data_IF_723070035851
#
_entry.id   IF_723070035851
#
_cell.length_a   1.000
_cell.length_b   1.000
_cell.length_c   1.000
_cell.angle_alpha   90.00
_cell.angle_beta   90.00
_cell.angle_gamma   90.00
#
_symmetry.space_group_name_H-M   'P 1'
#
loop_
_entity.id
_entity.type
_entity.pdbx_description
1 polymer ?
#
# COMPACT_ATOMS: atom_id res chain seq x y z
N UNK A 1 23.76 -30.23 9.82
CA UNK A 1 22.20 -30.15 8.58
C UNK A 1 22.90 -29.61 7.19
N UNK A 2 23.40 -29.97 6.58
CA UNK A 2 23.85 -30.59 5.24
C UNK A 2 23.21 -29.46 4.53
N UNK A 3 24.08 -28.14 4.22
CA UNK A 3 23.85 -27.56 3.14
C UNK A 3 24.42 -28.01 1.48
N UNK A 4 23.55 -28.24 0.83
CA UNK A 4 23.11 -28.89 -0.67
C UNK A 4 24.42 -28.04 -1.18
N UNK A 5 25.26 -28.13 -1.87
CA UNK A 5 26.31 -27.63 -2.16
C UNK A 5 25.62 -27.59 -3.82
N UNK A 6 24.21 -26.43 -4.05
CA UNK A 6 24.03 -26.05 -5.50
C UNK A 6 21.70 -26.01 -4.92
N UNK A 7 21.48 -26.21 -4.07
CA UNK A 7 20.19 -25.71 -3.54
C UNK A 7 19.96 -24.38 -3.21
N UNK A 8 18.88 -24.33 -4.17
CA UNK A 8 18.34 -22.62 -4.19
C UNK A 8 16.93 -22.73 -3.27
N UNK A 9 17.03 -21.90 -1.91
CA UNK A 9 15.49 -21.49 -1.59
C UNK A 9 14.62 -20.55 -2.13
N UNK A 10 13.41 -21.08 -2.54
CA UNK A 10 11.92 -19.92 -2.61
C UNK A 10 12.12 -19.72 -1.47
N UNK A 11 11.89 -18.35 -0.61
CA UNK A 11 10.91 -18.06 -0.31
C UNK A 11 9.74 -17.24 -0.47
N UNK A 12 8.51 -17.44 1.11
CA UNK A 12 7.49 -16.72 0.75
C UNK A 12 7.87 -15.58 1.96
N UNK A 13 7.07 -14.28 2.41
CA UNK A 13 7.48 -13.49 3.03
C UNK A 13 5.98 -13.20 2.99
N UNK A 14 5.24 -12.94 4.69
CA UNK A 14 3.69 -13.04 4.77
C UNK A 14 3.26 -11.68 5.65
N UNK A 15 2.55 -11.03 5.59
CA UNK A 15 2.27 -9.99 7.06
C UNK A 15 1.32 -10.81 7.94
N UNK A 16 0.79 -9.95 8.93
CA UNK A 16 0.32 -10.62 9.88
C UNK A 16 -1.16 -11.23 9.55
N UNK A 17 -1.52 -11.37 8.46
CA UNK A 17 -3.12 -11.20 7.78
C UNK A 17 -2.58 -12.32 6.55
N UNK A 18 -1.48 -13.23 7.22
CA UNK A 18 -0.90 -14.22 5.87
C UNK A 18 -1.20 -14.01 4.40
N UNK A 19 -0.68 -12.27 4.01
CA UNK A 19 -0.89 -11.78 2.79
C UNK A 19 0.15 -11.72 2.39
N UNK A 20 0.72 -12.37 1.18
CA UNK A 20 1.63 -12.50 0.62
C UNK A 20 2.47 -11.08 0.25
N UNK A 21 3.35 -10.67 1.03
CA UNK A 21 3.98 -9.43 0.71
C UNK A 21 5.27 -9.65 -0.19
N UNK A 22 6.23 -11.02 -0.34
CA UNK A 22 7.11 -10.96 -1.21
C UNK A 22 7.62 -12.34 -1.59
N UNK A 23 7.86 -12.75 -3.12
CA UNK A 23 8.46 -14.10 -3.19
C UNK A 23 10.02 -13.41 -3.41
N UNK A 24 11.14 -14.69 -3.28
CA UNK A 24 12.61 -14.78 -3.63
C UNK A 24 13.03 -15.48 -3.69
N UNK A 25 13.92 -15.89 -4.13
CA UNK A 25 15.15 -16.91 -4.25
C UNK A 25 16.53 -17.30 -3.99
N UNK A 26 17.04 -17.75 -2.93
CA UNK A 26 18.34 -17.41 -2.50
C UNK A 26 18.81 -18.83 -1.87
N UNK A 27 20.57 -18.98 -2.07
CA UNK A 27 20.95 -19.97 -1.33
C UNK A 27 21.55 -19.92 -0.23
N UNK A 28 21.23 -18.64 0.19
CA UNK A 28 21.39 -18.20 1.75
C UNK A 28 20.28 -17.12 2.05
N UNK A 29 19.18 -17.70 2.15
CA UNK A 29 17.95 -16.80 2.34
C UNK A 29 18.19 -15.90 4.03
N UNK A 30 18.71 -16.52 4.87
CA UNK A 30 18.58 -15.52 5.95
C UNK A 30 19.73 -13.78 5.84
N UNK A 31 20.56 -14.71 5.05
CA UNK A 31 21.62 -13.70 4.86
C UNK A 31 20.58 -12.78 3.90
N UNK A 32 20.08 -12.94 3.10
CA UNK A 32 18.65 -11.92 2.13
C UNK A 32 17.87 -11.42 2.92
N UNK A 33 16.86 -11.87 4.08
CA UNK A 33 16.33 -11.66 4.89
C UNK A 33 16.67 -10.26 5.96
N UNK A 34 18.14 -10.65 6.08
CA UNK A 34 18.95 -9.00 6.74
C UNK A 34 19.21 -8.53 6.19
N UNK A 35 19.72 -8.39 4.89
CA UNK A 35 19.41 -7.70 4.04
C UNK A 35 18.10 -6.84 3.68
N UNK A 36 17.16 -7.30 3.25
CA UNK A 36 15.47 -6.79 3.06
C UNK A 36 15.53 -6.13 4.49
N UNK A 37 15.74 -6.49 5.70
CA UNK A 37 15.66 -5.85 6.75
C UNK A 37 16.09 -4.51 7.10
N UNK A 38 17.58 -4.21 6.65
CA UNK A 38 17.94 -2.67 6.17
C UNK A 38 17.35 -2.20 4.63
N UNK A 39 17.32 -2.55 3.79
CA UNK A 39 17.19 -1.91 2.47
C UNK A 39 15.84 -1.84 2.09
N UNK A 40 14.41 -2.94 2.76
CA UNK A 40 13.09 -2.56 2.70
C UNK A 40 12.66 -1.58 3.45
N UNK A 41 11.42 -0.79 2.97
CA UNK A 41 11.03 0.00 3.82
C UNK A 41 9.14 -0.87 4.02
N UNK A 42 9.10 -1.70 3.89
CA UNK A 42 8.03 -3.05 3.69
C UNK A 42 8.00 -3.82 5.20
N UNK A 43 9.64 -4.58 5.36
CA UNK A 43 10.32 -5.54 5.77
C UNK A 43 9.43 -5.68 7.49
N UNK A 44 9.41 -4.45 8.09
CA UNK A 44 8.69 -4.26 9.41
C UNK A 44 7.21 -4.98 9.31
N UNK A 45 6.48 -5.01 7.88
CA UNK A 45 5.28 -6.07 8.01
C UNK A 45 5.50 -7.48 7.79
N UNK A 46 6.56 -8.13 7.66
CA UNK A 46 6.84 -9.46 7.50
C UNK A 46 7.07 -9.95 9.39
N UNK A 47 5.83 -11.19 9.15
CA UNK A 47 5.65 -11.64 10.43
C UNK A 47 5.50 -13.25 9.85
N UNK A 48 5.34 -13.88 8.78
CA UNK A 48 5.79 -15.57 8.21
C UNK A 48 6.41 -15.41 7.64
N UNK A 49 7.20 -16.54 7.20
CA UNK A 49 8.43 -16.99 5.80
C UNK A 49 7.75 -18.09 5.66
N UNK A 50 8.03 -18.73 4.49
CA UNK A 50 7.85 -20.03 4.19
C UNK A 50 8.82 -19.82 3.02
N UNK A 51 9.34 -21.34 3.60
CA UNK A 51 10.91 -21.50 2.87
C UNK A 51 10.74 -23.23 2.07
N UNK A 52 10.85 -23.10 0.96
CA UNK A 52 10.96 -24.64 0.18
C UNK A 52 12.07 -24.75 -0.55
N UNK A 53 12.75 -25.57 -1.05
CA UNK A 53 14.10 -25.83 -1.27
C UNK A 53 14.41 -26.85 -2.56
N UNK A 54 14.66 -26.01 -3.77
CA UNK A 54 14.71 -27.06 -5.02
C UNK A 54 16.09 -27.05 -5.20
N UNK A 55 16.13 -28.29 -6.23
CA UNK A 55 17.89 -29.26 -6.32
C UNK A 55 18.38 -28.12 -6.64
N UNK A 56 18.37 -27.20 -7.61
CA UNK A 56 18.82 -26.43 -8.46
C UNK A 56 18.42 -24.46 -8.79
N UNK A 57 19.48 -23.83 -8.97
CA UNK A 57 18.86 -22.45 -9.29
C UNK A 57 17.62 -22.35 -10.22
N UNK A 58 17.72 -23.01 -11.27
CA UNK A 58 16.70 -23.07 -12.59
C UNK A 58 15.72 -23.28 -12.23
N UNK A 59 15.16 -24.47 -11.37
CA UNK A 59 13.48 -24.71 -10.88
C UNK A 59 13.21 -23.59 -9.86
N UNK A 60 14.11 -23.32 -8.94
CA UNK A 60 14.54 -22.14 -8.23
C UNK A 60 13.49 -20.95 -8.78
N UNK A 61 14.05 -20.39 -9.79
CA UNK A 61 13.69 -19.45 -11.07
C UNK A 61 12.13 -19.55 -11.52
N UNK A 62 12.53 -20.96 -12.12
CA UNK A 62 10.97 -21.41 -12.41
C UNK A 62 9.45 -21.38 -11.79
N UNK A 63 9.87 -21.72 -10.52
CA UNK A 63 9.01 -22.29 -9.02
C UNK A 63 8.56 -20.39 -8.42
N UNK A 64 9.17 -19.58 -8.71
CA UNK A 64 9.16 -17.95 -8.09
C UNK A 64 8.63 -17.65 -8.96
N UNK A 65 8.66 -17.46 -10.40
CA UNK A 65 8.57 -16.76 -11.20
C UNK A 65 6.51 -17.31 -11.70
N UNK A 66 6.58 -18.80 -11.32
CA UNK A 66 5.12 -19.21 -11.59
C UNK A 66 4.46 -18.61 -9.93
N UNK A 67 4.93 -18.54 -8.71
CA UNK A 67 4.14 -17.93 -7.63
C UNK A 67 4.00 -16.54 -7.54
N UNK A 68 4.76 -15.96 -8.44
CA UNK A 68 4.85 -13.88 -8.96
C UNK A 68 3.48 -14.27 -9.67
N UNK A 69 3.43 -14.89 -10.63
CA UNK A 69 2.38 -14.56 -11.46
C UNK A 69 0.99 -15.45 -10.75
N UNK A 70 1.17 -16.61 -10.24
CA UNK A 70 -0.47 -17.06 -9.88
C UNK A 70 -0.49 -16.78 -8.06
N UNK A 71 -0.05 -16.10 -7.48
CA UNK A 71 0.20 -15.56 -6.18
C UNK A 71 0.08 -13.79 -5.92
N UNK A 72 0.28 -13.49 -6.46
CA UNK A 72 0.79 -11.95 -7.30
C UNK A 72 1.28 -11.37 -5.73
N UNK A 73 2.22 -10.96 -5.01
CA UNK A 73 3.23 -10.29 -4.03
C UNK A 73 3.20 -9.28 -4.45
N UNK A 74 2.56 -8.26 -3.07
CA UNK A 74 2.73 -6.49 -3.35
C UNK A 74 3.82 -6.27 -3.46
N UNK A 75 4.60 -6.90 -3.04
CA UNK A 75 6.59 -5.94 -3.58
C UNK A 75 7.33 -6.56 -4.55
N UNK A 76 7.16 -7.31 -5.29
CA UNK A 76 7.77 -7.91 -6.57
C UNK A 76 7.49 -7.06 -8.22
N UNK A 77 8.37 -6.19 -7.63
CA UNK A 77 8.42 -5.06 -8.99
C UNK A 77 9.04 -5.85 -10.23
N UNK A 78 9.57 -6.82 -10.34
CA UNK A 78 9.95 -8.09 -11.44
C UNK A 78 9.25 -8.97 -12.31
N UNK A 79 8.38 -8.70 -12.36
CA UNK A 79 7.00 -9.86 -13.08
C UNK A 79 5.53 -9.79 -12.90
N UNK A 80 4.89 -8.33 -11.42
CA UNK A 80 3.80 -8.51 -10.90
C UNK A 80 3.14 -8.21 -12.19
N UNK A 81 2.11 -8.79 -12.90
CA UNK A 81 0.85 -8.64 -13.51
C UNK A 81 0.21 -7.91 -12.88
N UNK A 82 0.68 -6.13 -12.53
CA UNK A 82 -0.04 -5.15 -12.15
C UNK A 82 -1.55 -5.21 -12.45
N UNK A 83 -2.58 -6.25 -12.74
CA UNK A 83 -3.39 -6.03 -12.98
C UNK A 83 -4.60 -7.56 -12.54
N UNK A 84 -4.37 -7.92 -11.21
CA UNK A 84 -4.46 -8.67 -10.47
C UNK A 84 -5.27 -8.82 -9.10
N UNK A 85 -4.60 -7.41 -8.79
CA UNK A 85 -4.96 -6.55 -7.76
C UNK A 85 -6.04 -6.06 -7.23
N UNK A 86 -7.09 -6.37 -8.03
CA UNK A 86 -8.95 -5.55 -8.67
C UNK A 86 -9.55 -6.86 -7.96
N UNK A 87 -9.42 -7.97 -6.93
CA UNK A 87 -9.81 -8.55 -5.79
C UNK A 87 -10.55 -7.98 -4.63
N UNK A 88 -11.26 -6.61 -4.62
CA UNK A 88 -11.30 -6.16 -3.01
C UNK A 88 -11.24 -6.09 -1.99
N UNK A 89 -10.09 -5.15 -2.12
CA UNK A 89 -9.63 -4.04 -1.02
C UNK A 89 -10.81 -3.01 -0.56
N UNK A 90 -11.84 -3.15 0.29
CA UNK A 90 -12.79 -2.40 0.40
C UNK A 90 -12.34 -1.23 1.23
N UNK A 91 -11.86 -0.07 0.09
CA UNK A 91 -11.64 1.34 0.58
C UNK A 91 -13.00 1.63 1.17
N UNK A 92 -12.65 1.77 2.91
CA UNK A 92 -14.15 2.20 3.47
C UNK A 92 -14.15 3.83 3.35
N UNK A 93 -14.82 4.44 3.28
CA UNK A 93 -15.57 5.53 3.45
C UNK A 93 -14.53 6.34 4.61
N UNK A 94 -14.12 5.55 5.66
CA UNK A 94 -12.97 5.61 6.89
C UNK A 94 -12.02 4.89 7.79
N UNK A 95 -10.71 4.80 6.96
CA UNK A 95 -9.91 4.53 7.61
C UNK A 95 -9.18 4.94 8.74
N UNK A 96 -8.45 4.10 9.42
CA UNK A 96 -7.23 4.38 10.28
C UNK A 96 -5.91 4.77 9.76
N UNK A 97 -5.51 6.21 10.55
CA UNK A 97 -3.88 6.20 10.28
C UNK A 97 -3.24 4.95 9.58
N UNK A 98 -3.07 3.70 10.27
CA UNK A 98 -2.25 2.39 10.58
C UNK A 98 -2.94 2.18 9.47
N UNK A 99 -4.22 1.75 8.81
CA UNK A 99 -4.16 0.92 7.49
C UNK A 99 -4.26 1.77 6.05
N UNK A 100 -4.09 3.18 6.50
CA UNK A 100 -3.70 4.18 5.14
C UNK A 100 -2.02 3.84 5.17
N UNK A 101 -1.21 3.72 6.09
CA UNK A 101 -0.47 3.62 5.43
C UNK A 101 0.49 2.28 5.33
N UNK A 102 -0.68 1.44 5.40
CA UNK A 102 0.19 -0.14 5.00
C UNK A 102 -0.59 -0.34 3.48
N UNK A 103 -1.54 0.63 2.97
CA UNK A 103 -2.14 0.48 1.79
C UNK A 103 -2.66 1.42 0.71
N UNK A 104 -1.09 2.61 1.15
CA UNK A 104 -1.59 4.24 0.60
C UNK A 104 -1.68 4.43 -0.81
N UNK A 105 -0.93 3.20 -1.78
CA UNK A 105 -1.00 2.95 -3.12
C UNK A 105 -2.89 2.57 -3.39
N UNK A 106 -3.28 1.91 -2.78
CA UNK A 106 -4.67 1.12 -3.20
C UNK A 106 -5.77 2.26 -3.05
N UNK A 107 -5.35 3.34 -1.43
CA UNK A 107 -6.04 4.19 -1.14
C UNK A 107 -6.44 5.56 -2.41
N UNK A 108 -5.01 5.62 -2.84
CA UNK A 108 -4.88 7.14 -3.67
C UNK A 108 -5.26 6.08 -5.11
N UNK A 109 -5.34 5.07 -4.94
CA UNK A 109 -5.99 4.50 -6.77
C UNK A 109 -7.56 4.58 -6.20
N UNK A 110 -8.17 4.59 -5.36
CA UNK A 110 -9.31 4.29 -5.66
C UNK A 110 -9.77 6.01 -4.80
N UNK A 111 -9.32 6.69 -4.17
CA UNK A 111 -9.82 8.38 -4.37
C UNK A 111 -9.24 9.03 -5.80
N UNK A 112 -8.52 8.90 -6.48
CA UNK A 112 -8.08 9.17 -7.68
C UNK A 112 -9.30 8.94 -8.77
N UNK A 113 -9.29 7.39 -9.31
CA UNK A 113 -10.39 6.91 -9.97
C UNK A 113 -11.44 6.73 -9.50
N UNK A 114 -12.25 6.65 -8.84
CA UNK A 114 -13.31 6.21 -7.73
C UNK A 114 -14.19 7.81 -7.09
N UNK A 115 -13.26 8.87 -7.29
CA UNK A 115 -14.00 9.83 -6.81
C UNK A 115 -14.36 9.91 -4.94
N UNK A 116 -14.46 8.59 -4.10
CA UNK A 116 -14.98 8.95 -3.20
C UNK A 116 -13.51 9.36 -1.94
N UNK A 117 -14.13 10.66 -1.65
CA UNK A 117 -13.32 10.72 -0.37
C UNK A 117 -13.23 9.74 1.07
N UNK A 118 -11.88 9.87 1.29
CA UNK A 118 -11.85 9.05 2.51
C UNK A 118 -10.91 9.47 3.70
N UNK A 119 -11.69 9.58 4.73
CA UNK A 119 -11.50 9.94 6.22
C UNK A 119 -10.18 9.53 6.87
N UNK A 120 -9.36 10.06 7.27
CA UNK A 120 -8.27 9.50 8.08
C UNK A 120 -8.23 9.14 9.65
N UNK A 121 -8.71 8.78 10.29
CA UNK A 121 -8.72 8.46 11.99
C UNK A 121 -7.44 8.34 12.47
N UNK A 122 -7.07 9.10 13.60
CA UNK A 122 -6.45 8.73 14.63
C UNK A 122 -7.03 8.62 15.75
N UNK A 123 -6.13 7.70 16.61
CA UNK A 123 -7.01 7.15 18.02
C UNK A 123 -8.96 7.72 17.92
N UNK A 124 -9.42 7.31 16.93
CA UNK A 124 -10.47 7.19 16.52
C UNK A 124 -11.26 8.68 16.30
N UNK A 125 -10.36 9.73 16.18
CA UNK A 125 -10.93 11.00 15.91
C UNK A 125 -10.46 11.29 14.38
N UNK A 126 -11.13 12.03 13.62
CA UNK A 126 -11.05 12.43 11.99
C UNK A 126 -9.85 13.32 12.25
N UNK A 127 -8.43 13.03 11.64
CA UNK A 127 -7.64 13.72 11.17
C UNK A 127 -7.38 14.38 9.95
N UNK A 128 -7.79 13.78 9.01
CA UNK A 128 -7.44 14.09 7.58
C UNK A 128 -8.44 13.91 6.49
N UNK A 129 -8.76 14.02 5.21
CA UNK A 129 -9.36 13.25 4.08
C UNK A 129 -8.38 13.20 3.27
N UNK A 130 -7.93 12.32 2.17
CA UNK A 130 -7.80 12.09 0.74
C UNK A 130 -8.68 12.39 0.19
N UNK A 131 -8.36 13.20 -0.74
CA UNK A 131 -9.61 13.46 -1.82
C UNK A 131 -9.11 13.48 -2.95
N UNK A 132 -9.66 13.66 -3.99
CA UNK A 132 -9.33 14.08 -6.04
C UNK A 132 -8.65 15.04 -5.80
N UNK A 133 -7.71 15.64 -6.68
CA UNK A 133 -7.13 17.28 -6.77
C UNK A 133 -8.15 17.99 -7.19
N UNK A 134 -9.13 17.77 -8.20
CA UNK A 134 -10.16 18.70 -8.97
C UNK A 134 -11.36 18.87 -7.65
N UNK A 135 -11.78 17.78 -6.78
CA UNK A 135 -12.23 18.17 -5.53
C UNK A 135 -11.94 19.06 -4.72
N UNK A 136 -10.56 18.64 -4.46
CA UNK A 136 -9.38 20.24 -3.74
C UNK A 136 -9.77 20.92 -4.58
N UNK A 137 -9.39 21.39 -5.70
CA UNK A 137 -9.64 22.84 -6.13
C UNK A 137 -11.09 23.14 -5.85
N UNK A 138 -11.84 22.93 -6.19
CA UNK A 138 -13.54 23.04 -6.05
C UNK A 138 -13.61 23.32 -4.97
N UNK A 139 -13.43 22.44 -3.55
CA UNK A 139 -13.69 23.35 -2.05
C UNK A 139 -12.86 24.66 -1.72
N UNK A 140 -11.52 24.49 -2.43
CA UNK A 140 -10.92 25.97 -2.34
C UNK A 140 -11.64 26.69 -2.53
N UNK A 141 -12.19 26.66 -3.90
CA UNK A 141 -12.46 27.80 -4.89
C UNK A 141 -14.09 28.27 -3.95
N UNK A 142 -14.96 27.64 -3.65
CA UNK A 142 -15.89 27.78 -2.82
C UNK A 142 -15.74 28.45 -1.45
N UNK A 143 -14.81 27.96 -0.86
CA UNK A 143 -14.28 28.67 0.48
C UNK A 143 -13.63 29.99 0.37
N UNK A 144 -13.41 30.15 -0.62
CA UNK A 144 -12.84 31.32 -1.30
C UNK A 144 -14.22 32.82 -1.54
N UNK A 145 -15.22 31.80 -2.25
CA UNK A 145 -16.30 32.75 -2.49
C UNK A 145 -17.20 32.81 -1.22
N UNK A 146 -17.21 31.87 -0.65
CA UNK A 146 -18.38 32.16 0.91
C UNK A 146 -17.36 33.25 2.07
N UNK A 147 -16.15 33.46 2.03
CA UNK A 147 -15.40 34.01 2.79
C UNK A 147 -15.61 35.19 1.76
N UNK A 148 -15.80 35.90 0.95
CA UNK A 148 -15.87 37.26 0.11
C UNK A 148 -17.24 37.49 0.62
N UNK A 149 -18.32 36.74 0.18
CA UNK A 149 -19.77 37.20 0.71
C UNK A 149 -19.76 37.15 2.45
N UNK A 150 -19.28 36.37 2.91
CA UNK A 150 -19.41 36.80 4.67
C UNK A 150 -18.98 38.09 4.70
N UNK A 151 -17.32 38.55 3.89
CA UNK A 151 -17.18 40.07 3.78
C UNK A 151 -18.29 40.91 3.36
N UNK A 152 -18.74 41.00 2.27
CA UNK A 152 -19.87 41.71 1.70
C UNK A 152 -20.85 41.77 2.99
N UNK A 153 -21.92 40.78 3.18
CA UNK A 153 -22.76 40.94 4.16
C UNK A 153 -22.43 41.68 5.63
N UNK A 154 -21.33 41.41 6.19
CA UNK A 154 -20.49 42.32 7.19
C UNK A 154 -20.38 43.83 6.86
N UNK A 155 -19.97 44.12 5.86
CA UNK A 155 -20.10 45.14 5.23
C UNK A 155 -20.95 46.20 5.06
N UNK A 156 -21.92 45.30 4.38
CA UNK A 156 -23.31 46.01 4.03
C UNK A 156 -23.87 45.98 5.40
N UNK A 157 -24.10 45.38 6.50
CA UNK A 157 -24.27 45.38 7.61
C UNK A 157 -24.11 46.75 8.36
N UNK A 158 -22.66 46.91 8.22
CA UNK A 158 -22.13 48.12 8.95
C UNK A 158 -22.69 49.92 8.48
N UNK A 159 -23.07 49.59 7.15
CA UNK A 159 -23.53 51.26 5.85
C UNK A 159 -25.15 51.16 6.37
N UNK A 160 -25.03 49.94 7.33
CA UNK A 160 -27.08 50.10 7.72
C UNK A 160 -27.79 50.76 8.96
N UNK A 161 -26.22 50.77 9.95
CA UNK A 161 -25.96 51.45 11.39
C UNK A 161 -25.82 53.17 11.06
#
# INVERSE_FOLDING_TARGET
MTVNAGSTALYRLFDSSRRLLYVGISTQPETRWTQHATDKPWWALVQYREVEWHADRKDAEEAERAAIRSEGPLYNTAGAIRSLLTDHFPVCSSMTQAQVRLRFSDVLDATQFHGQPIEVTRRSKPAGVIVPPDWFDAAVAALAEVKELRRQLADARKEQV
#
